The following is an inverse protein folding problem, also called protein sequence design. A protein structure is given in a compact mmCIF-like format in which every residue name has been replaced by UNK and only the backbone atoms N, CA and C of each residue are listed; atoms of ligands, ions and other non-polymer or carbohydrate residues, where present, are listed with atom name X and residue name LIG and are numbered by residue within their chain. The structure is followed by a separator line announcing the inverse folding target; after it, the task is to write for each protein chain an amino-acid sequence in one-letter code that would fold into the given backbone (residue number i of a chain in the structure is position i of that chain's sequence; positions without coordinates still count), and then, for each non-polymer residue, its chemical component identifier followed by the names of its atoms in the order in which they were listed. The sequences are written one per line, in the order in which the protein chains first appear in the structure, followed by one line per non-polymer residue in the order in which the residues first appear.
data_IF_775106652531
#
_entry.id   IF_775106652531
#
_cell.length_a   1.000
_cell.length_b   1.000
_cell.length_c   1.000
_cell.angle_alpha   90.00
_cell.angle_beta   90.00
_cell.angle_gamma   90.00
#
_symmetry.space_group_name_H-M   'P 1'
#
loop_
_entity.id
_entity.type
_entity.pdbx_description
1 polymer ?
#
# COMPACT_ATOMS: atom_id res chain seq x y z
N UNK A 1 -7.37 -12.35 15.05
CA UNK A 1 -6.65 -11.11 14.61
C UNK A 1 -5.90 -11.53 13.21
N UNK A 2 -4.92 -12.91 14.34
CA UNK A 2 -3.90 -13.06 13.54
C UNK A 2 -4.16 -14.56 11.87
N UNK A 3 -5.49 -15.06 11.93
CA UNK A 3 -6.61 -15.38 11.36
C UNK A 3 -6.38 -14.76 9.40
N UNK A 4 -7.09 -13.61 9.95
CA UNK A 4 -7.74 -12.46 8.84
C UNK A 4 -5.92 -12.01 8.12
N UNK A 5 -5.02 -12.30 8.55
CA UNK A 5 -3.84 -11.87 8.24
C UNK A 5 -3.56 -13.44 7.32
N UNK A 6 -3.87 -14.32 7.75
CA UNK A 6 -3.45 -15.73 6.96
C UNK A 6 -4.19 -15.70 5.24
N UNK A 7 -5.13 -15.16 5.65
CA UNK A 7 -6.27 -15.11 4.54
C UNK A 7 -5.71 -14.15 3.39
N UNK A 8 -4.82 -13.44 3.49
CA UNK A 8 -3.90 -12.61 2.82
C UNK A 8 -3.20 -13.51 1.80
N UNK A 9 -2.22 -14.81 2.42
CA UNK A 9 -1.89 -15.78 1.91
C UNK A 9 -2.52 -16.14 0.75
N UNK A 10 -3.31 -16.39 1.03
CA UNK A 10 -4.32 -17.50 0.26
C UNK A 10 -5.25 -16.79 -1.12
N UNK A 11 -4.78 -15.25 -1.29
CA UNK A 11 -5.67 -14.57 -2.22
C UNK A 11 -4.42 -14.18 -3.28
N UNK A 12 -2.77 -14.40 -2.60
CA UNK A 12 -1.93 -14.34 -3.99
C UNK A 12 -1.50 -14.95 -4.77
N UNK A 13 -2.17 -15.07 -6.11
CA UNK A 13 -2.06 -15.60 -6.75
C UNK A 13 -0.69 -16.44 -7.22
N UNK A 14 -0.85 -17.50 -7.59
CA UNK A 14 0.35 -18.39 -7.81
C UNK A 14 1.69 -17.97 -8.56
N UNK A 15 1.36 -16.76 -9.69
CA UNK A 15 1.97 -16.34 -10.64
C UNK A 15 2.50 -14.97 -9.78
N UNK A 16 1.38 -14.28 -8.89
CA UNK A 16 2.16 -13.24 -8.08
C UNK A 16 3.49 -13.33 -7.00
N UNK A 17 2.95 -15.03 -6.56
CA UNK A 17 3.82 -15.46 -5.90
C UNK A 17 5.46 -15.83 -6.18
N UNK A 18 5.39 -16.32 -7.39
CA UNK A 18 6.92 -16.70 -8.15
C UNK A 18 7.11 -15.45 -9.00
N UNK A 19 6.39 -14.07 -8.77
CA UNK A 19 7.18 -12.96 -9.41
C UNK A 19 8.52 -12.03 -8.47
N UNK A 20 8.72 -12.57 -7.16
CA UNK A 20 9.89 -11.95 -6.15
C UNK A 20 10.77 -11.35 -7.53
N UNK A 21 10.59 -11.40 -8.11
CA UNK A 21 12.30 -11.29 -9.02
C UNK A 21 12.47 -10.47 -10.29
N UNK A 22 10.80 -9.98 -10.36
CA UNK A 22 10.43 -9.25 -11.61
C UNK A 22 10.04 -7.53 -11.17
N UNK A 23 11.16 -6.73 -11.68
CA UNK A 23 11.23 -5.90 -11.64
C UNK A 23 9.91 -4.77 -12.13
N UNK A 24 9.15 -5.72 -12.91
CA UNK A 24 8.66 -5.16 -14.25
C UNK A 24 6.69 -5.42 -13.97
N UNK A 25 6.70 -5.40 -12.75
CA UNK A 25 5.05 -5.51 -12.09
C UNK A 25 3.98 -3.93 -13.16
N UNK A 26 4.81 -3.61 -13.34
CA UNK A 26 4.20 -2.76 -14.29
C UNK A 26 2.22 -2.99 -14.89
N UNK A 27 2.00 -3.97 -15.44
CA UNK A 27 0.30 -4.17 -15.84
C UNK A 27 -0.51 -4.79 -15.27
N UNK A 28 -0.16 -5.04 -14.15
CA UNK A 28 -0.91 -5.99 -12.72
C UNK A 28 -0.73 -7.59 -13.15
N UNK A 29 -1.03 -8.51 -12.46
CA UNK A 29 -1.16 -9.90 -12.86
C UNK A 29 -2.13 -10.20 -13.76
N UNK A 30 -1.62 -10.96 -14.87
CA UNK A 30 -2.66 -10.94 -16.02
C UNK A 30 -3.87 -12.33 -15.44
N UNK A 31 -3.55 -13.31 -13.82
CA UNK A 31 -3.83 -14.35 -13.63
C UNK A 31 -5.15 -13.60 -12.62
N UNK A 32 -4.92 -12.39 -12.20
CA UNK A 32 -5.78 -11.56 -10.75
C UNK A 32 -6.69 -10.39 -11.82
N UNK A 33 -7.69 -11.21 -12.71
CA UNK A 33 -8.50 -9.92 -13.32
C UNK A 33 -9.47 -9.22 -12.53
N UNK A 34 -9.46 -9.84 -11.55
CA UNK A 34 -11.11 -8.98 -10.93
C UNK A 34 -10.15 -7.89 -10.07
N UNK A 35 -9.36 -7.44 -9.70
CA UNK A 35 -8.50 -6.87 -8.22
C UNK A 35 -7.37 -5.91 -8.76
N UNK A 36 -8.13 -5.54 -10.27
CA UNK A 36 -6.89 -4.25 -10.53
C UNK A 36 -7.46 -3.18 -10.54
N UNK A 37 -6.71 -2.13 -9.81
CA UNK A 37 -7.16 -0.62 -9.71
C UNK A 37 -6.37 -0.01 -10.73
N UNK A 38 -7.28 0.61 -11.75
CA UNK A 38 -6.89 1.74 -13.22
C UNK A 38 -6.33 2.67 -12.74
N UNK A 39 -4.76 3.13 -12.41
CA UNK A 39 -5.11 4.73 -12.45
C UNK A 39 -4.29 5.25 -13.12
N UNK A 40 -4.40 6.62 -13.00
CA UNK A 40 -3.82 7.40 -14.42
C UNK A 40 -2.45 7.20 -14.05
N UNK A 41 -1.45 7.39 -15.17
CA UNK A 41 0.01 7.57 -15.16
C UNK A 41 0.46 8.45 -14.38
N UNK A 42 -0.72 10.28 -14.07
CA UNK A 42 -0.13 10.98 -13.28
C UNK A 42 -0.38 10.44 -11.75
N UNK A 43 -1.06 9.83 -11.66
CA UNK A 43 -1.54 9.04 -10.20
C UNK A 43 -0.57 8.01 -10.07
N UNK A 44 -0.05 7.56 -10.72
CA UNK A 44 0.73 6.35 -10.42
C UNK A 44 1.79 6.74 -10.12
N UNK A 45 2.50 7.88 -10.65
CA UNK A 45 3.71 8.79 -10.92
C UNK A 45 3.87 9.69 -9.41
N UNK A 46 2.49 9.81 -9.41
CA UNK A 46 2.55 10.46 -7.99
C UNK A 46 2.88 9.80 -6.60
N UNK A 47 2.51 8.74 -6.43
CA UNK A 47 2.18 7.57 -5.61
C UNK A 47 3.93 7.37 -5.22
N UNK A 48 4.16 6.66 -6.79
CA UNK A 48 5.68 6.62 -6.25
C UNK A 48 6.79 7.40 -6.29
N UNK A 49 6.44 8.72 -6.72
CA UNK A 49 7.30 9.82 -6.00
C UNK A 49 7.53 9.47 -4.68
N UNK A 50 6.52 9.35 -4.09
CA UNK A 50 6.16 9.08 -2.46
C UNK A 50 6.83 8.39 -1.66
N UNK A 51 6.55 6.95 -2.35
CA UNK A 51 7.42 5.73 -2.02
C UNK A 51 9.19 5.88 -1.86
N UNK A 52 9.28 6.65 -3.06
CA UNK A 52 10.48 6.93 -3.18
C UNK A 52 11.18 7.60 -2.04
N UNK A 53 10.68 8.64 -1.63
CA UNK A 53 10.66 9.30 -0.52
C UNK A 53 11.43 8.77 0.23
N UNK A 54 10.07 8.09 1.03
CA UNK A 54 10.23 7.40 2.12
C UNK A 54 11.05 6.01 2.01
N UNK A 55 11.35 5.42 1.28
CA UNK A 55 12.92 4.61 0.41
C UNK A 55 13.76 5.80 1.02
N UNK A 56 14.05 6.46 0.57
CA UNK A 56 14.74 7.09 1.10
C UNK A 56 15.64 7.78 2.82
N UNK A 57 14.09 7.67 3.16
CA UNK A 57 14.19 7.88 4.54
C UNK A 57 14.43 6.27 5.60
N UNK A 58 13.98 5.49 4.50
CA UNK A 58 14.86 3.61 5.52
C UNK A 58 15.74 3.69 5.49
N UNK A 59 16.45 4.25 4.10
CA UNK A 59 17.67 4.02 4.07
C UNK A 59 18.85 5.19 5.25
N UNK A 60 17.95 5.80 5.58
CA UNK A 60 18.65 6.85 6.19
C UNK A 60 18.66 6.19 7.58
N UNK A 61 17.70 5.45 8.07
CA UNK A 61 17.61 4.97 9.27
C UNK A 61 18.42 3.90 8.97
N UNK A 62 18.66 2.75 8.21
CA UNK A 62 19.47 1.97 8.29
C UNK A 62 20.79 2.57 8.77
N UNK A 63 21.34 3.93 7.99
CA UNK A 63 23.02 4.33 7.96
C UNK A 63 23.38 4.63 9.63
N UNK A 64 21.54 5.59 10.29
CA UNK A 64 21.68 5.91 11.77
C UNK A 64 22.39 4.51 12.49
N UNK A 65 21.20 3.43 12.19
CA UNK A 65 21.49 2.18 12.88
C UNK A 65 23.17 1.39 12.56
N UNK A 66 23.67 1.97 11.89
CA UNK A 66 24.81 1.54 11.24
C UNK A 66 26.10 2.19 11.97
N UNK A 67 25.61 3.60 12.05
CA UNK A 67 26.78 4.35 13.05
C UNK A 67 26.59 4.56 14.30
N UNK A 68 25.33 3.49 15.13
CA UNK A 68 25.50 3.15 16.40
C UNK A 68 24.78 5.00 17.08
N UNK A 69 23.70 5.77 15.92
CA UNK A 69 23.51 7.14 16.37
C UNK A 69 22.65 6.47 17.72
N UNK A 70 22.53 8.42 17.94
CA UNK A 70 21.66 8.10 19.53
C UNK A 70 20.23 7.67 19.58
N UNK A 71 19.48 6.89 20.13
CA UNK A 71 18.19 5.74 20.20
C UNK A 71 17.14 7.17 19.88
N UNK A 72 16.78 7.85 20.72
CA UNK A 72 16.08 9.18 20.64
C UNK A 72 16.10 9.80 19.09
N UNK A 73 16.94 10.18 18.31
CA UNK A 73 17.49 10.51 17.53
C UNK A 73 16.69 9.26 16.33
N UNK A 74 17.18 8.13 16.22
CA UNK A 74 16.41 7.33 15.39
C UNK A 74 14.53 6.99 15.49
N UNK A 75 14.42 7.03 17.21
CA UNK A 75 12.91 7.04 17.18
C UNK A 75 12.44 8.60 17.09
N UNK A 76 12.73 9.57 16.89
CA UNK A 76 11.91 10.67 16.24
C UNK A 76 12.42 10.44 14.62
N UNK A 77 13.20 9.73 13.99
CA UNK A 77 12.94 9.65 12.19
C UNK A 77 11.85 8.54 12.02
N UNK A 78 12.01 7.91 12.70
CA UNK A 78 11.06 6.51 12.38
C UNK A 78 9.47 7.23 12.86
N UNK A 79 9.42 8.04 12.96
CA UNK A 79 8.03 9.09 13.60
C UNK A 79 7.59 9.28 12.20
N UNK A 80 8.48 10.46 11.64
CA UNK A 80 8.88 11.36 10.56
C UNK A 80 8.43 9.98 9.01
N UNK A 81 8.86 8.47 9.26
CA UNK A 81 8.58 7.61 7.96
C UNK A 81 6.98 7.57 8.32
N UNK A 82 6.73 7.10 9.77
CA UNK A 82 5.41 6.34 10.29
C UNK A 82 4.19 7.65 9.61
N UNK A 83 5.05 9.39 9.68
CA UNK A 83 3.78 9.73 9.01
C UNK A 83 3.75 10.26 8.24
N UNK A 84 5.06 9.87 7.15
CA UNK A 84 4.85 9.93 5.50
C UNK A 84 3.82 8.88 4.96
N UNK A 85 4.01 7.17 5.40
CA UNK A 85 3.79 6.24 4.99
C UNK A 85 1.63 6.42 5.59
N UNK A 86 1.54 7.20 6.68
CA UNK A 86 -0.09 7.31 7.11
C UNK A 86 -0.20 8.71 6.21
N UNK A 87 0.53 9.20 5.41
CA UNK A 87 -0.10 10.27 4.54
C UNK A 87 -0.36 9.69 3.10
N UNK A 88 0.68 8.53 2.77
CA UNK A 88 0.66 7.93 1.54
C UNK A 88 -0.63 7.01 1.83
N UNK A 89 -1.12 6.65 2.73
CA UNK A 89 -2.32 5.48 2.91
C UNK A 89 -2.89 6.26 2.63
N UNK A 90 -3.50 7.74 3.38
CA UNK A 90 -4.83 8.56 2.96
C UNK A 90 -4.83 8.63 1.71
N UNK A 91 -4.01 9.36 0.95
CA UNK A 91 -3.56 9.57 -0.74
C UNK A 91 -4.22 8.40 -1.38
N UNK A 92 -3.63 7.15 -1.23
CA UNK A 92 -4.19 5.89 -1.87
C UNK A 92 -5.51 5.96 -1.31
N UNK A 93 -6.02 5.73 -0.40
CA UNK A 93 -7.42 5.76 -0.03
C UNK A 93 -8.21 6.61 -0.09
N UNK A 94 -8.60 7.71 -0.32
CA UNK A 94 -8.62 8.31 -1.09
C UNK A 94 -8.87 8.34 -2.79
N UNK A 95 -8.05 8.19 -3.44
CA UNK A 95 -8.18 7.35 -4.61
C UNK A 95 -8.91 6.21 -4.79
N UNK A 96 -9.20 5.18 -4.01
CA UNK A 96 -9.34 4.11 -4.09
C UNK A 96 -11.42 4.92 -4.17
N UNK A 97 -11.52 5.62 -2.83
CA UNK A 97 -12.66 5.39 -2.80
C UNK A 97 -13.66 6.49 -3.55
N UNK A 98 -12.69 7.32 -4.45
CA UNK A 98 -12.97 8.22 -5.57
C UNK A 98 -13.23 7.22 -7.12
N UNK A 99 -12.51 6.02 -7.33
CA UNK A 99 -12.25 5.27 -8.23
C UNK A 99 -13.13 4.48 -8.18
N UNK A 100 -12.59 3.45 -7.35
CA UNK A 100 -13.33 1.70 -7.43
C UNK A 100 -14.46 1.69 -6.80
N UNK A 101 -14.48 2.33 -5.57
CA UNK A 101 -15.90 2.60 -4.24
C UNK A 101 -17.33 2.83 -5.45
N UNK A 102 -16.65 4.07 -5.71
CA UNK A 102 -17.65 5.04 -6.43
C UNK A 102 -18.52 4.16 -7.57
N UNK A 103 -17.22 3.51 -8.37
CA UNK A 103 -18.18 2.36 -9.84
C UNK A 103 -18.46 1.06 -9.08
N UNK A 104 -18.49 1.08 -7.87
CA UNK A 104 -18.96 -0.46 -7.49
C UNK A 104 -20.51 0.22 -6.65
N UNK A 105 -20.45 1.19 -6.14
CA UNK A 105 -21.63 2.03 -5.73
C UNK A 105 -22.60 2.12 -7.57
N UNK A 106 -22.41 2.82 -8.19
CA UNK A 106 -23.04 2.73 -9.25
C UNK A 106 -23.29 1.54 -10.44
N UNK A 107 -22.75 0.85 -9.75
CA UNK A 107 -22.82 -0.59 -10.77
C UNK A 107 -24.02 -1.34 -9.76
N UNK A 108 -24.12 -0.66 -8.52
CA UNK A 108 -25.05 -1.60 -7.59
C UNK A 108 -24.31 -2.73 -6.75
N UNK A 109 -23.31 -2.54 -6.55
CA UNK A 109 -22.21 -3.97 -5.92
C UNK A 109 -21.89 -3.44 -4.85
N UNK A 110 -22.55 -4.48 -3.84
CA UNK A 110 -22.66 -3.73 -2.11
C UNK A 110 -21.50 -4.29 -1.70
N UNK A 111 -20.76 -5.52 -2.09
CA UNK A 111 -19.42 -5.54 -1.84
C UNK A 111 -18.55 -5.10 -2.20
N UNK A 112 -18.55 -3.99 -2.45
CA UNK A 112 -17.24 -2.74 -2.74
C UNK A 112 -17.15 -1.66 -1.73
N UNK A 113 -18.61 -1.81 -0.81
CA UNK A 113 -18.67 -1.14 0.13
C UNK A 113 -18.04 -2.33 1.65
N UNK A 114 -18.64 -2.88 1.63
CA UNK A 114 -18.18 -4.07 2.80
C UNK A 114 -16.76 -4.37 2.39
N UNK A 115 -15.85 -4.32 1.52
CA UNK A 115 -14.36 -4.32 1.42
C UNK A 115 -13.60 -3.03 2.08
N UNK A 116 -14.80 -1.29 1.42
CA UNK A 116 -13.94 -0.45 2.20
C UNK A 116 -14.50 -0.77 3.98
N UNK A 117 -15.34 -1.28 4.18
CA UNK A 117 -15.63 -1.14 5.54
C UNK A 117 -14.71 -2.05 6.69
N UNK A 118 -14.19 -3.13 5.65
CA UNK A 118 -12.99 -3.66 6.32
C UNK A 118 -12.07 -3.47 6.58
N UNK A 119 -11.53 -2.90 5.17
CA UNK A 119 -10.16 -1.74 4.81
C UNK A 119 -10.47 -0.53 5.93
N UNK A 120 -11.23 0.18 6.52
CA UNK A 120 -10.92 1.40 7.33
C UNK A 120 -11.05 0.54 8.40
N UNK A 121 -11.18 -0.88 9.50
CA UNK A 121 -11.27 -1.29 10.43
C UNK A 121 -9.35 -1.90 10.42
N UNK A 122 -9.31 -2.33 9.68
CA UNK A 122 -7.78 -2.74 9.05
C UNK A 122 -6.84 -1.38 9.84
N UNK A 123 -7.33 -0.22 9.11
CA UNK A 123 -6.26 0.85 9.13
C UNK A 123 -6.55 1.79 10.53
N UNK A 124 -7.89 1.56 11.04
CA UNK A 124 -8.25 2.60 12.31
C UNK A 124 -7.98 1.71 13.47
N UNK A 125 -6.56 0.30 13.23
CA UNK A 125 -6.10 0.04 14.60
C UNK A 125 -5.12 1.29 15.61
#
# INVERSE_FOLDING_TARGET
MTKEYMVEEETVCPACAEAEAAEDFEEGCPVCPDKHTVRSDEDRKALLFRLKRIEGQVRGLQGMVEKNAYCPDILIQVSAVTSALNSFSKQLLSSHIHGCVKRGILSGDDAAIEELCQLLQRLMK
#
